data_IF_597241329977
#
_entry.id   IF_597241329977
#
_cell.length_a   1.000
_cell.length_b   1.000
_cell.length_c   1.000
_cell.angle_alpha   90.00
_cell.angle_beta   90.00
_cell.angle_gamma   90.00
#
_symmetry.space_group_name_H-M   'P 1'
#
loop_
_entity.id
_entity.type
_entity.pdbx_description
1 polymer ?
#
# COMPACT_ATOMS: atom_id res chain seq x y z
N UNK A 1 4.86 -17.00 0.66
CA UNK A 1 5.09 -18.28 1.41
C UNK A 1 4.00 -19.55 1.08
N UNK A 2 2.63 -19.54 1.15
CA UNK A 2 1.81 -20.51 0.75
C UNK A 2 2.14 -20.82 -0.57
N UNK A 3 1.72 -19.93 -1.96
CA UNK A 3 1.54 -20.63 -3.15
C UNK A 3 2.88 -21.07 -3.93
N UNK A 4 4.25 -20.70 -3.45
CA UNK A 4 5.65 -20.95 -3.39
C UNK A 4 5.47 -22.32 -2.37
N UNK A 5 5.54 -22.62 -1.71
CA UNK A 5 5.39 -24.17 -1.05
C UNK A 5 4.40 -25.22 -1.77
N UNK A 6 3.18 -24.23 -2.14
CA UNK A 6 2.27 -25.34 -2.93
C UNK A 6 2.59 -25.47 -4.40
N UNK A 7 3.73 -24.55 -4.91
CA UNK A 7 4.24 -24.84 -6.19
C UNK A 7 5.18 -26.00 -6.18
N UNK A 8 6.07 -25.68 -4.70
CA UNK A 8 7.39 -26.50 -4.65
C UNK A 8 6.96 -28.14 -4.24
N UNK A 9 5.60 -28.09 -3.67
CA UNK A 9 5.06 -29.51 -3.36
C UNK A 9 4.69 -30.40 -4.82
N UNK A 10 4.00 -29.15 -5.97
CA UNK A 10 3.59 -29.99 -6.97
C UNK A 10 4.24 -30.50 -7.73
N UNK A 11 5.96 -30.35 -7.55
CA UNK A 11 7.40 -30.90 -8.09
C UNK A 11 7.89 -31.72 -7.28
N UNK A 12 7.09 -31.95 -5.97
CA UNK A 12 7.71 -32.97 -5.28
C UNK A 12 9.25 -32.26 -4.92
N UNK A 13 9.23 -30.97 -5.05
CA UNK A 13 10.60 -30.00 -4.12
C UNK A 13 10.64 -30.11 -2.98
N UNK A 14 11.62 -29.91 -2.08
CA UNK A 14 12.03 -29.67 -0.43
C UNK A 14 11.06 -28.42 -0.97
N UNK A 15 10.55 -27.92 0.84
CA UNK A 15 9.74 -26.47 1.00
C UNK A 15 11.31 -25.21 1.18
N UNK A 16 11.00 -24.70 0.45
CA UNK A 16 12.09 -23.26 0.80
C UNK A 16 12.42 -22.43 1.90
N UNK A 17 11.12 -22.35 2.47
CA UNK A 17 10.78 -21.94 3.61
C UNK A 17 9.65 -22.25 4.91
N UNK A 18 10.06 -23.09 5.83
CA UNK A 18 8.76 -23.81 6.39
C UNK A 18 7.84 -22.67 7.36
N UNK A 19 6.81 -22.44 7.25
CA UNK A 19 5.78 -21.56 7.71
C UNK A 19 6.05 -21.67 9.82
N UNK A 20 6.24 -20.71 10.64
CA UNK A 20 6.03 -20.64 11.75
C UNK A 20 4.61 -20.19 12.16
N UNK A 21 3.69 -20.97 12.46
CA UNK A 21 2.63 -20.81 13.07
C UNK A 21 2.80 -19.91 15.12
N UNK A 22 3.66 -19.91 15.43
CA UNK A 22 3.89 -19.57 16.69
C UNK A 22 3.29 -18.22 16.99
N UNK A 23 1.56 -17.81 17.22
CA UNK A 23 1.71 -16.80 17.68
C UNK A 23 2.01 -15.86 18.79
N UNK A 24 2.74 -17.29 19.67
CA UNK A 24 3.63 -16.36 20.85
C UNK A 24 4.76 -15.34 20.14
N UNK A 25 5.25 -15.03 19.19
CA UNK A 25 5.97 -14.14 18.90
C UNK A 25 5.30 -12.58 18.48
N UNK A 26 4.48 -12.90 18.86
CA UNK A 26 3.45 -11.40 19.02
C UNK A 26 3.20 -11.25 19.90
N UNK A 27 2.93 -11.83 21.15
CA UNK A 27 2.88 -11.41 22.17
C UNK A 27 2.65 -9.53 22.78
N UNK A 28 1.77 -9.18 23.14
CA UNK A 28 1.73 -8.00 24.14
C UNK A 28 2.71 -8.11 25.44
N UNK A 29 3.22 -6.89 25.61
CA UNK A 29 4.48 -6.68 26.84
C UNK A 29 3.50 -6.66 28.50
N UNK A 30 4.38 -6.67 28.95
CA UNK A 30 3.68 -6.74 30.29
C UNK A 30 4.43 -5.71 31.35
N UNK A 31 4.73 -4.55 31.47
CA UNK A 31 3.14 -3.98 31.55
C UNK A 31 2.88 -3.40 30.19
N UNK A 32 2.11 -3.90 29.23
CA UNK A 32 1.50 -2.92 27.96
C UNK A 32 1.94 -1.75 28.13
N UNK A 33 2.04 -0.63 26.66
CA UNK A 33 2.09 0.64 26.36
C UNK A 33 2.28 0.73 25.16
N UNK A 34 1.73 2.09 24.24
CA UNK A 34 1.79 2.28 23.16
C UNK A 34 2.23 3.74 23.33
N UNK A 35 2.46 4.35 22.00
CA UNK A 35 2.67 6.05 21.74
C UNK A 35 1.21 5.94 20.77
N UNK A 36 0.68 7.63 21.64
CA UNK A 36 -0.67 8.12 21.09
C UNK A 36 -0.73 8.18 19.51
N UNK A 37 0.27 7.95 18.74
CA UNK A 37 -0.32 8.08 17.26
C UNK A 37 -0.39 7.04 16.64
N UNK A 38 -0.30 5.70 17.73
CA UNK A 38 -1.62 4.58 17.55
C UNK A 38 -2.49 4.67 16.98
N UNK A 39 -3.00 5.58 17.92
CA UNK A 39 -4.39 6.23 17.81
C UNK A 39 -5.08 7.27 16.73
N UNK A 40 -4.01 7.66 16.17
CA UNK A 40 -3.80 8.64 14.75
C UNK A 40 -4.23 7.83 13.78
N UNK A 41 -3.99 6.46 13.69
CA UNK A 41 -4.20 5.10 12.65
C UNK A 41 -4.62 4.59 12.73
N UNK A 42 -5.56 4.12 14.04
CA UNK A 42 -6.58 3.06 14.48
C UNK A 42 -7.73 3.65 15.37
N UNK A 43 -8.55 2.85 15.16
CA UNK A 43 -9.61 3.13 16.07
C UNK A 43 -10.80 1.88 16.27
N UNK A 44 -11.27 2.07 17.87
CA UNK A 44 -12.24 0.60 17.52
C UNK A 44 -13.24 0.49 17.40
N UNK A 45 -14.04 -0.32 16.32
CA UNK A 45 -15.08 -0.26 15.25
C UNK A 45 -16.25 0.78 16.11
N UNK A 46 -16.87 0.67 17.70
CA UNK A 46 -17.44 1.01 18.40
C UNK A 46 -17.60 2.50 18.64
N UNK A 47 -16.07 3.31 18.26
CA UNK A 47 -16.35 4.37 18.03
C UNK A 47 -16.63 5.13 17.18
N UNK A 48 -16.93 4.37 15.74
CA UNK A 48 -17.60 4.86 14.78
C UNK A 48 -18.88 5.33 14.61
N UNK A 49 -19.17 6.36 13.95
CA UNK A 49 -20.70 6.59 13.57
C UNK A 49 -21.57 5.57 12.94
N UNK A 50 -22.32 5.12 12.95
CA UNK A 50 -23.25 4.18 12.41
C UNK A 50 -23.24 4.49 11.33
N UNK A 51 -23.23 3.39 10.29
CA UNK A 51 -23.09 3.36 8.72
C UNK A 51 -24.77 4.45 8.38
N UNK A 52 -24.82 4.99 7.39
CA UNK A 52 -25.48 5.45 6.95
C UNK A 52 -26.54 5.03 6.19
N UNK A 53 -28.01 4.65 6.34
CA UNK A 53 -28.85 4.12 5.62
C UNK A 53 -28.71 3.60 3.90
N UNK A 54 -28.43 2.57 3.36
CA UNK A 54 -28.29 2.37 2.04
C UNK A 54 -29.09 2.66 1.27
N UNK A 55 -29.17 4.41 0.67
CA UNK A 55 -29.96 4.38 -0.40
C UNK A 55 -29.72 3.53 -1.49
N UNK A 56 -30.40 2.69 -2.18
CA UNK A 56 -30.04 2.09 -3.70
C UNK A 56 -30.60 3.22 -4.39
N UNK A 57 -29.72 4.52 -5.04
CA UNK A 57 -30.36 5.46 -5.64
C UNK A 57 -29.23 4.94 -7.10
N UNK A 58 -30.49 5.30 -7.78
CA UNK A 58 -30.11 5.08 -9.68
C UNK A 58 -29.22 5.29 -9.93
N UNK A 59 -27.90 6.31 -9.30
CA UNK A 59 -26.45 6.49 -9.53
C UNK A 59 -25.60 5.80 -9.38
N UNK A 60 -25.71 4.81 -8.48
CA UNK A 60 -24.50 3.53 -8.63
C UNK A 60 -23.58 3.32 -9.41
N UNK A 61 -23.74 3.31 -10.57
CA UNK A 61 -22.89 3.25 -11.57
C UNK A 61 -21.56 4.33 -11.19
N UNK A 62 -21.91 5.85 -11.03
CA UNK A 62 -20.82 6.71 -10.50
C UNK A 62 -19.54 6.42 -9.51
N UNK A 63 -20.84 5.95 -8.25
CA UNK A 63 -19.99 5.11 -7.51
C UNK A 63 -19.74 4.07 -6.46
N UNK A 64 -19.48 3.33 -8.00
CA UNK A 64 -19.14 1.65 -8.15
C UNK A 64 -17.39 1.59 -8.21
N UNK A 65 -16.66 1.46 -7.53
CA UNK A 65 -15.28 1.19 -7.27
C UNK A 65 -14.87 0.03 -8.87
N UNK A 66 -14.20 0.33 -9.40
CA UNK A 66 -13.69 -0.60 -10.73
C UNK A 66 -12.04 -0.62 -10.77
N UNK A 67 -11.94 -1.93 -11.07
CA UNK A 67 -10.72 -2.48 -11.26
C UNK A 67 -9.70 -2.09 -12.13
N UNK A 68 -8.79 -1.90 -12.70
CA UNK A 68 -7.90 -1.47 -13.70
C UNK A 68 -6.31 -2.16 -13.32
N UNK A 69 -5.77 -2.75 -14.53
CA UNK A 69 -4.26 -3.06 -14.70
C UNK A 69 -3.48 -2.24 -15.58
N UNK A 70 -2.42 -1.40 -14.99
CA UNK A 70 -1.58 -0.96 -15.90
C UNK A 70 -0.28 -1.53 -16.16
N UNK A 71 0.53 -0.95 -16.58
CA UNK A 71 1.92 -1.24 -16.67
C UNK A 71 2.76 0.57 -16.43
N UNK A 72 3.59 0.03 -16.07
CA UNK A 72 4.55 1.79 -15.82
C UNK A 72 5.99 1.38 -15.86
N UNK A 73 6.85 2.01 -17.03
CA UNK A 73 7.74 1.71 -17.80
C UNK A 73 9.06 2.21 -16.71
N UNK A 74 9.92 1.23 -16.75
CA UNK A 74 11.16 1.45 -15.69
C UNK A 74 11.99 2.78 -15.52
N UNK A 75 11.65 3.18 -17.21
CA UNK A 75 11.95 4.40 -17.32
C UNK A 75 11.04 5.64 -16.39
N UNK A 76 9.87 5.56 -16.82
CA UNK A 76 9.17 6.23 -15.97
C UNK A 76 9.17 6.35 -14.35
N UNK A 77 9.08 4.93 -14.13
CA UNK A 77 9.74 4.89 -11.93
C UNK A 77 11.08 5.44 -11.84
N UNK A 78 11.65 5.61 -12.82
CA UNK A 78 13.08 6.11 -12.33
C UNK A 78 12.82 7.62 -12.47
N UNK A 79 12.13 8.30 -13.41
CA UNK A 79 12.21 9.26 -13.49
C UNK A 79 11.16 10.33 -12.59
N UNK A 80 9.77 9.55 -12.10
CA UNK A 80 9.89 9.95 -10.96
C UNK A 80 10.05 10.15 -9.58
N UNK A 81 11.25 8.93 -9.18
CA UNK A 81 12.26 8.79 -8.52
C UNK A 81 12.98 10.31 -8.55
N UNK A 82 13.36 10.67 -9.42
CA UNK A 82 14.50 12.05 -9.64
C UNK A 82 13.60 12.98 -9.15
N UNK A 83 12.15 13.33 -10.19
CA UNK A 83 11.72 14.28 -9.63
C UNK A 83 11.31 14.69 -7.88
N UNK A 84 10.81 13.52 -7.74
CA UNK A 84 10.98 13.78 -5.86
C UNK A 84 12.10 13.98 -4.83
N UNK A 85 13.05 13.58 -5.93
CA UNK A 85 14.79 14.60 -4.97
C UNK A 85 15.13 15.49 -5.30
N UNK A 86 14.59 16.11 -6.57
CA UNK A 86 15.44 17.42 -7.11
C UNK A 86 15.71 18.25 -6.32
N UNK A 87 14.57 18.62 -5.14
CA UNK A 87 14.92 19.74 -4.32
C UNK A 87 15.97 20.29 -3.18
N UNK A 88 16.65 18.67 -2.91
CA UNK A 88 17.81 18.40 -2.21
C UNK A 88 18.85 19.46 -2.47
N UNK A 89 19.04 20.74 -2.43
CA UNK A 89 20.31 21.34 -2.18
C UNK A 89 20.27 22.46 -0.80
N UNK A 90 20.43 21.42 0.14
CA UNK A 90 20.21 21.85 1.39
C UNK A 90 21.86 20.73 2.15
N UNK A 91 22.95 21.55 2.01
CA UNK A 91 24.20 21.19 2.14
C UNK A 91 24.49 20.38 3.33
N UNK A 92 23.47 20.27 4.56
CA UNK A 92 23.98 20.33 5.80
C UNK A 92 23.12 19.10 6.49
N UNK A 93 22.15 18.64 5.53
CA UNK A 93 21.08 17.89 6.00
C UNK A 93 21.34 16.22 5.87
N UNK A 94 21.44 14.88 6.13
CA UNK A 94 21.48 14.14 5.41
C UNK A 94 19.91 13.43 5.30
N UNK A 95 19.22 13.81 4.17
CA UNK A 95 18.15 13.79 4.03
C UNK A 95 18.07 12.36 3.56
N UNK A 96 17.50 11.04 3.76
CA UNK A 96 17.24 10.03 3.18
C UNK A 96 16.46 10.53 2.06
N UNK A 97 16.99 9.96 0.65
CA UNK A 97 16.66 9.81 -0.37
C UNK A 97 15.40 9.00 -0.68
N UNK A 98 14.38 9.71 -1.18
CA UNK A 98 13.21 8.89 -1.45
C UNK A 98 13.32 7.85 -2.56
N UNK A 99 12.09 6.79 -2.06
CA UNK A 99 12.12 5.65 -2.96
C UNK A 99 11.51 5.55 -3.61
N UNK A 100 11.33 4.28 -4.80
CA UNK A 100 10.50 4.67 -5.51
C UNK A 100 9.25 4.41 -5.66
N UNK A 101 8.65 3.81 -4.18
CA UNK A 101 7.77 3.47 -4.10
C UNK A 101 6.95 5.28 -3.53
N UNK A 102 7.69 5.97 -2.44
CA UNK A 102 7.33 6.93 -1.85
C UNK A 102 7.11 8.03 -3.30
N UNK A 103 8.15 7.78 -3.86
CA UNK A 103 8.49 8.77 -5.53
C UNK A 103 6.43 8.88 -6.49
N UNK A 104 6.12 7.41 -6.33
CA UNK A 104 5.32 6.37 -7.16
C UNK A 104 3.66 7.51 -6.35
N UNK A 105 3.75 6.91 -4.97
CA UNK A 105 2.75 7.17 -3.87
C UNK A 105 2.87 8.71 -3.62
N UNK A 106 3.73 9.77 -3.83
CA UNK A 106 3.56 11.14 -4.20
C UNK A 106 2.52 11.18 -5.35
N UNK A 107 2.91 10.87 -6.55
CA UNK A 107 2.63 11.12 -7.59
C UNK A 107 1.20 10.62 -7.68
N UNK A 108 0.70 9.37 -7.30
CA UNK A 108 -0.75 9.08 -7.38
C UNK A 108 -1.39 9.69 -6.46
N UNK A 109 -0.87 10.31 -5.49
CA UNK A 109 -1.70 11.72 -4.65
C UNK A 109 -1.81 12.80 -5.04
N UNK A 110 -0.84 13.15 -6.17
CA UNK A 110 -1.12 14.12 -6.92
C UNK A 110 -2.48 14.26 -7.97
N UNK A 111 -2.18 12.59 -8.54
CA UNK A 111 -2.91 12.31 -9.65
C UNK A 111 -4.37 12.65 -9.12
N UNK A 112 -4.81 11.99 -8.24
CA UNK A 112 -5.73 11.80 -7.63
C UNK A 112 -6.53 13.07 -7.49
N UNK A 113 -6.05 13.80 -7.16
CA UNK A 113 -6.59 15.45 -6.94
C UNK A 113 -6.83 16.20 -8.12
N UNK A 114 -6.23 15.64 -9.00
CA UNK A 114 -5.94 16.66 -10.53
C UNK A 114 -7.13 17.24 -11.18
N UNK A 115 -8.38 16.63 -11.03
CA UNK A 115 -10.09 17.42 -11.60
C UNK A 115 -10.44 18.38 -10.55
N UNK A 116 -11.44 18.86 -10.71
CA UNK A 116 -12.04 19.82 -10.54
C UNK A 116 -12.69 19.09 -8.83
N UNK A 117 -12.91 19.87 -7.92
CA UNK A 117 -13.37 19.73 -6.67
C UNK A 117 -14.10 21.02 -5.97
N UNK A 118 -15.38 20.60 -5.94
CA UNK A 118 -16.54 21.71 -5.29
C UNK A 118 -15.91 21.98 -3.98
N UNK A 119 -15.38 21.48 -3.10
CA UNK A 119 -15.24 22.28 -1.72
C UNK A 119 -13.59 23.07 -1.31
N UNK A 120 -13.69 23.97 -1.02
CA UNK A 120 -12.41 24.58 -0.68
C UNK A 120 -11.35 24.16 0.18
N UNK A 121 -11.56 23.12 1.31
CA UNK A 121 -11.42 22.58 2.41
C UNK A 121 -11.12 21.18 2.37
N UNK A 122 -11.50 20.68 1.11
CA UNK A 122 -11.42 19.14 0.68
C UNK A 122 -10.20 19.22 0.75
N UNK A 123 -9.56 17.52 1.81
CA UNK A 123 -8.79 17.03 1.82
C UNK A 123 -8.85 15.44 1.27
N UNK A 124 -7.56 14.98 1.25
CA UNK A 124 -7.25 13.74 0.45
C UNK A 124 -6.15 12.90 1.22
N UNK A 125 -6.21 11.42 1.26
CA UNK A 125 -5.58 10.91 2.31
C UNK A 125 -5.33 10.01 1.50
N UNK A 126 -4.21 9.40 1.75
CA UNK A 126 -2.79 8.01 1.45
C UNK A 126 -2.05 7.48 2.55
N UNK A 127 -2.69 6.56 2.48
CA UNK A 127 -1.89 5.39 3.26
C UNK A 127 -1.33 4.40 2.65
N UNK A 128 -0.46 3.64 2.86
CA UNK A 128 0.74 2.91 2.94
C UNK A 128 1.05 1.69 3.71
N UNK A 129 0.66 0.45 3.02
CA UNK A 129 0.66 -1.17 3.98
C UNK A 129 2.76 -0.95 4.04
N UNK A 130 2.64 -1.27 5.77
CA UNK A 130 4.00 -0.81 5.96
C UNK A 130 4.27 -2.58 6.91
N UNK A 131 5.16 -3.57 5.73
CA UNK A 131 5.52 -4.91 6.72
C UNK A 131 6.57 -4.39 7.95
N UNK A 132 6.04 -5.03 8.80
CA UNK A 132 6.09 -5.31 10.47
C UNK A 132 7.71 -6.61 10.76
N UNK A 133 7.49 -7.13 10.13
CA UNK A 133 8.66 -8.96 10.06
C UNK A 133 10.08 -8.43 10.56
N UNK A 134 10.83 -7.18 9.32
CA UNK A 134 11.84 -6.60 8.93
C UNK A 134 12.20 -5.60 10.53
N UNK A 135 10.95 -5.25 10.78
CA UNK A 135 11.23 -4.05 12.36
C UNK A 135 11.23 -4.94 13.67
N UNK A 136 10.24 -5.94 13.63
CA UNK A 136 10.99 -6.55 14.65
C UNK A 136 12.22 -7.17 14.78
N UNK A 137 12.77 -7.27 13.65
CA UNK A 137 13.95 -8.32 14.27
C UNK A 137 15.29 -7.16 14.14
N UNK A 138 15.39 -7.08 15.67
CA UNK A 138 16.38 -5.88 15.74
C UNK A 138 17.32 -6.74 17.13
N UNK A 139 18.35 -7.17 16.07
CA UNK A 139 19.57 -7.77 17.20
C UNK A 139 19.73 -8.92 18.14
N UNK A 140 18.19 -10.05 17.49
CA UNK A 140 18.11 -10.89 17.89
C UNK A 140 19.25 -12.08 17.61
N UNK A 141 18.96 -13.02 17.85
CA UNK A 141 19.78 -14.62 17.29
C UNK A 141 19.22 -15.05 16.08
N UNK A 142 20.35 -15.26 15.24
CA UNK A 142 19.63 -15.99 13.74
C UNK A 142 18.06 -16.59 13.31
N UNK A 143 18.00 -17.68 14.56
CA UNK A 143 16.86 -18.13 14.56
C UNK A 143 15.66 -17.94 14.93
N UNK A 144 15.62 -16.64 16.02
CA UNK A 144 14.44 -15.64 15.96
C UNK A 144 14.12 -15.18 14.34
N UNK A 145 15.12 -14.41 14.12
CA UNK A 145 14.68 -13.63 12.82
C UNK A 145 14.35 -14.53 11.65
N UNK A 146 14.70 -15.72 12.10
CA UNK A 146 14.10 -16.78 11.06
C UNK A 146 12.71 -17.20 11.91
N UNK A 147 12.36 -17.35 12.18
CA UNK A 147 10.78 -17.34 12.65
C UNK A 147 10.02 -16.55 12.31
N UNK A 148 10.81 -15.24 12.70
CA UNK A 148 9.82 -13.93 12.53
C UNK A 148 9.41 -13.62 10.95
N UNK A 149 10.39 -13.96 10.25
CA UNK A 149 10.66 -13.80 9.08
C UNK A 149 9.48 -15.13 8.24
N UNK A 150 9.30 -16.48 8.76
CA UNK A 150 8.89 -17.42 8.58
C UNK A 150 7.19 -17.39 9.12
N UNK A 151 6.97 -16.02 10.19
CA UNK A 151 5.37 -16.26 10.97
C UNK A 151 4.36 -16.24 9.87
N UNK A 152 3.49 -17.23 9.95
CA UNK A 152 2.33 -17.12 8.80
C UNK A 152 1.11 -16.43 9.25
N UNK A 153 1.15 -14.92 9.30
CA UNK A 153 0.09 -14.20 10.04
C UNK A 153 0.01 -12.93 9.36
N UNK A 154 -0.78 -12.28 9.72
CA UNK A 154 -0.85 -10.45 10.17
C UNK A 154 0.29 -10.09 10.69
N UNK A 155 0.89 -8.99 9.81
CA UNK A 155 2.40 -8.20 10.62
C UNK A 155 2.68 -6.89 9.85
N UNK A 156 1.44 -6.12 9.84
CA UNK A 156 0.64 -5.11 9.04
C UNK A 156 0.75 -4.00 9.65
N UNK A 157 0.91 -2.33 9.43
CA UNK A 157 0.38 -1.39 9.75
C UNK A 157 0.02 -0.65 8.34
N UNK A 158 -0.67 0.74 8.40
CA UNK A 158 -1.38 1.03 7.43
C UNK A 158 -1.32 2.95 8.11
N UNK A 159 0.11 3.24 8.16
CA UNK A 159 -0.10 4.73 8.19
C UNK A 159 -0.88 5.50 7.30
N UNK A 160 -1.00 6.67 7.77
CA UNK A 160 -1.91 7.48 6.49
C UNK A 160 -1.46 8.87 6.46
N UNK A 161 -1.15 9.83 5.26
CA UNK A 161 -1.28 11.07 5.71
C UNK A 161 -2.85 11.97 5.36
N UNK A 162 -2.85 13.09 5.38
CA UNK A 162 -4.12 13.63 5.07
C UNK A 162 -4.16 14.99 4.66
N UNK A 163 -3.71 15.30 3.94
CA UNK A 163 -3.41 17.18 3.30
C UNK A 163 -4.62 17.73 2.62
N UNK A 164 -4.87 18.96 2.32
CA UNK A 164 -5.49 19.74 1.46
C UNK A 164 -5.37 19.78 0.48
N UNK A 165 -6.72 19.47 -0.75
CA UNK A 165 -6.22 19.11 -2.19
C UNK A 165 -5.45 19.97 -2.71
N UNK A 166 -5.52 21.10 -2.64
CA UNK A 166 -4.90 22.71 -2.72
C UNK A 166 -3.26 22.33 -2.77
N UNK A 167 -2.99 21.91 -1.61
CA UNK A 167 -1.55 22.01 -1.41
C UNK A 167 -0.96 21.07 -2.23
N UNK A 168 -2.06 19.97 -2.08
CA UNK A 168 -1.30 19.13 -3.20
C UNK A 168 -1.33 19.19 -4.64
N UNK A 169 -2.34 20.06 -5.01
CA UNK A 169 -2.26 20.87 -6.39
C UNK A 169 -0.72 21.74 -6.42
N UNK A 170 -0.81 22.34 -5.56
CA UNK A 170 0.06 23.54 -5.79
C UNK A 170 1.69 23.22 -5.49
N UNK A 171 1.98 22.45 -5.31
CA UNK A 171 2.99 21.58 -4.61
C UNK A 171 4.21 21.16 -5.60
N UNK A 172 5.43 20.76 -5.05
CA UNK A 172 6.15 19.96 -6.07
C UNK A 172 5.75 18.91 -5.77
N UNK A 173 6.37 17.88 -6.68
CA UNK A 173 6.06 16.05 -6.61
C UNK A 173 7.69 15.69 -5.32
N UNK A 174 8.83 16.83 -5.44
CA UNK A 174 9.29 16.21 -4.23
C UNK A 174 8.64 16.76 -2.78
N UNK A 175 8.12 18.21 -2.51
CA UNK A 175 7.63 18.30 -1.48
C UNK A 175 6.53 17.17 -1.05
N UNK A 176 5.70 16.74 -2.03
CA UNK A 176 4.59 15.93 -1.55
C UNK A 176 5.51 14.56 -1.65
N UNK A 177 6.36 14.02 -1.93
CA UNK A 177 7.25 12.89 -1.40
C UNK A 177 7.99 13.21 -0.32
N UNK A 178 7.88 14.69 0.51
CA UNK A 178 8.48 14.50 1.97
C UNK A 178 7.48 14.21 2.93
N UNK A 179 6.19 14.58 2.65
CA UNK A 179 5.04 14.38 3.18
C UNK A 179 4.69 12.94 3.64
N UNK A 180 4.65 12.35 2.71
CA UNK A 180 5.18 10.93 2.42
C UNK A 180 5.78 10.36 2.87
N UNK A 181 7.23 10.29 3.07
CA UNK A 181 7.91 10.12 3.64
C UNK A 181 7.91 10.33 5.71
N UNK A 182 7.37 11.44 5.67
CA UNK A 182 7.11 12.27 7.03
C UNK A 182 6.24 11.08 7.91
N UNK A 183 4.80 11.04 7.65
CA UNK A 183 4.25 10.49 7.65
C UNK A 183 4.61 8.70 7.57
N UNK A 184 5.08 8.32 7.40
CA UNK A 184 5.74 6.46 7.01
C UNK A 184 6.75 6.41 8.31
N UNK A 185 7.61 7.61 8.45
CA UNK A 185 8.42 7.24 9.41
C UNK A 185 7.74 6.75 10.65
N UNK A 186 6.53 7.49 11.42
CA UNK A 186 6.02 7.14 12.35
C UNK A 186 5.54 5.44 12.48
N UNK A 187 5.93 5.12 11.35
CA UNK A 187 5.54 3.28 11.56
C UNK A 187 6.62 2.27 11.03
N UNK A 188 7.81 2.59 10.96
CA UNK A 188 9.09 2.46 10.51
C UNK A 188 9.66 1.72 12.09
N UNK A 189 9.56 2.08 12.69
CA UNK A 189 10.20 1.55 13.81
C UNK A 189 9.99 0.38 14.50
N UNK A 190 10.54 -0.59 15.16
CA UNK A 190 10.26 -1.93 16.09
C UNK A 190 9.59 -1.28 17.26
N UNK A 191 8.92 -0.40 18.31
CA UNK A 191 8.74 0.43 18.88
C UNK A 191 6.83 0.39 18.50
N UNK A 192 7.39 0.90 17.59
CA UNK A 192 5.47 1.30 16.81
C UNK A 192 5.32 -0.08 16.37
N UNK A 193 5.28 -1.56 15.90
CA UNK A 193 4.91 -2.72 15.64
C UNK A 193 4.76 -3.20 17.35
N UNK A 194 5.76 -3.41 18.28
CA UNK A 194 5.18 -3.30 19.77
C UNK A 194 4.10 -2.60 19.98
N UNK A 195 4.36 -1.59 20.16
CA UNK A 195 2.90 -0.89 20.92
C UNK A 195 1.25 -0.83 19.77
N UNK A 196 1.65 -1.09 18.82
CA UNK A 196 0.49 -1.72 17.63
C UNK A 196 -0.42 -3.18 18.24
N UNK A 197 0.55 -4.26 19.18
CA UNK A 197 0.29 -5.27 19.78
C UNK A 197 -0.23 -4.65 20.72
N UNK A 198 0.83 -3.97 21.56
CA UNK A 198 -0.51 -3.52 23.03
C UNK A 198 -1.49 -2.87 22.75
N UNK A 199 -1.27 -1.76 21.63
CA UNK A 199 -2.65 -1.34 21.51
C UNK A 199 -4.12 -2.12 21.35
N UNK A 200 -3.91 -3.54 20.47
CA UNK A 200 -4.71 -4.20 20.18
C UNK A 200 -4.78 -4.85 21.38
N UNK A 201 -3.92 -5.59 22.51
CA UNK A 201 -4.78 -6.07 23.28
C UNK A 201 -5.29 -5.28 24.58
N UNK A 202 -5.08 -4.17 24.99
CA UNK A 202 -5.81 -2.90 25.41
C UNK A 202 -7.10 -2.83 25.09
N UNK A 203 -7.79 -3.13 23.90
CA UNK A 203 -8.93 -2.41 23.12
C UNK A 203 -9.66 -3.87 23.23
N UNK A 204 -8.77 -5.12 23.31
CA UNK A 204 -9.52 -6.52 23.22
C UNK A 204 -10.86 -6.58 23.97
N UNK A 205 -12.06 -7.05 23.53
CA UNK A 205 -12.39 -8.05 22.39
C UNK A 205 -12.49 -7.59 21.08
N UNK A 206 -12.51 -5.87 21.36
CA UNK A 206 -12.90 -4.88 20.33
C UNK A 206 -12.36 -5.24 19.07
N UNK A 207 -13.29 -5.32 17.76
CA UNK A 207 -12.13 -4.85 16.92
C UNK A 207 -11.40 -3.33 16.68
N UNK A 208 -10.14 -3.27 15.79
CA UNK A 208 -9.67 -2.08 15.61
C UNK A 208 -9.87 -2.31 14.32
N UNK A 209 -9.79 -0.64 13.96
CA UNK A 209 -9.74 -0.58 12.27
C UNK A 209 -8.52 0.71 11.86
N UNK A 210 -7.95 0.19 11.00
CA UNK A 210 -7.54 1.65 10.18
C UNK A 210 -8.29 2.52 9.83
N UNK A 211 -7.90 4.09 10.72
CA UNK A 211 -8.75 5.24 10.58
C UNK A 211 -9.34 5.62 9.02
N UNK A 212 -8.21 5.31 8.15
CA UNK A 212 -8.13 5.20 6.87
C UNK A 212 -9.31 4.65 6.16
N UNK A 213 -9.62 3.93 6.32
CA UNK A 213 -11.06 3.08 6.03
C UNK A 213 -12.34 3.37 6.77
N UNK A 214 -12.17 3.41 7.91
CA UNK A 214 -13.23 4.69 8.88
C UNK A 214 -13.81 5.50 8.29
N UNK A 215 -13.47 6.99 7.40
CA UNK A 215 -13.33 7.68 7.20
C UNK A 215 -14.24 7.86 5.76
N UNK A 216 -15.08 8.92 5.82
CA UNK A 216 -15.88 8.35 4.86
C UNK A 216 -15.33 8.72 3.31
N UNK A 217 -14.96 7.60 2.66
CA UNK A 217 -14.35 8.60 1.17
C UNK A 217 -15.39 8.58 0.14
N UNK A 218 -15.06 9.71 -0.19
CA UNK A 218 -16.21 10.67 -1.34
C UNK A 218 -15.03 11.23 -2.55
N UNK A 219 -15.67 11.27 -3.53
CA UNK A 219 -15.07 11.82 -5.04
C UNK A 219 -14.53 13.24 -4.59
N UNK A 220 -15.26 13.87 -3.77
CA UNK A 220 -14.55 14.85 -2.76
C UNK A 220 -13.70 14.79 -1.79
N UNK A 221 -13.68 14.06 -1.23
CA UNK A 221 -12.72 13.64 0.35
C UNK A 221 -11.69 12.10 -0.65
N UNK A 222 -11.06 12.14 -1.57
CA UNK A 222 -10.48 10.84 -2.07
C UNK A 222 -9.65 10.42 -0.77
N UNK A 223 -9.59 8.71 -0.70
CA UNK A 223 -9.04 8.06 0.44
C UNK A 223 -8.30 6.97 -0.36
N UNK A 224 -6.87 6.65 -0.40
CA UNK A 224 -6.43 5.43 -1.37
C UNK A 224 -5.94 4.55 -0.28
N UNK A 225 -5.32 3.79 -0.45
CA UNK A 225 -4.46 2.71 0.58
C UNK A 225 -3.68 2.24 -0.82
N UNK A 226 -1.83 2.46 -0.84
CA UNK A 226 -1.18 1.71 -1.59
C UNK A 226 -0.44 0.82 -0.59
N UNK A 227 -0.50 -0.92 -1.43
CA UNK A 227 0.68 -1.73 -0.81
C UNK A 227 1.46 -2.04 -1.91
N UNK A 228 2.79 -2.54 -1.59
CA UNK A 228 3.96 -2.79 -2.77
C UNK A 228 4.27 -4.51 -2.33
N UNK A 229 3.69 -5.11 -3.85
CA UNK A 229 3.54 -5.89 -4.32
C UNK A 229 5.03 -6.02 -4.67
N UNK A 230 6.03 -5.57 -4.36
CA UNK A 230 7.13 -5.64 -5.55
C UNK A 230 8.00 -6.91 -5.14
N UNK A 231 7.68 -7.58 -4.17
CA UNK A 231 7.97 -8.80 -3.43
C UNK A 231 7.08 -9.65 -3.68
N UNK A 232 6.05 -9.83 -4.69
CA UNK A 232 5.14 -10.92 -5.06
C UNK A 232 6.21 -11.79 -5.70
N UNK A 233 6.33 -12.75 -5.06
CA UNK A 233 7.12 -14.26 -5.76
C UNK A 233 6.15 -14.52 -6.91
N UNK A 234 6.09 -13.97 -7.82
CA UNK A 234 5.03 -14.40 -9.21
C UNK A 234 5.91 -15.37 -9.33
N UNK A 235 7.69 -14.74 -9.90
CA UNK A 235 8.40 -15.86 -10.55
C UNK A 235 8.85 -17.34 -9.87
N UNK A 236 8.86 -17.60 -8.95
CA UNK A 236 8.64 -18.86 -7.44
C UNK A 236 7.61 -19.64 -7.62
N UNK A 237 6.29 -19.40 -8.42
CA UNK A 237 5.32 -19.78 -8.63
C UNK A 237 4.95 -21.01 -10.04
N UNK A 238 5.62 -21.86 -9.72
CA UNK A 238 6.40 -23.17 -10.78
C UNK A 238 5.27 -23.95 -10.51
N UNK A 239 4.24 -25.18 -11.27
CA UNK A 239 3.68 -26.35 -10.51
C UNK A 239 4.10 -27.27 -11.25
N UNK A 240 4.84 -27.19 -12.31
CA UNK A 240 5.58 -28.20 -13.22
C UNK A 240 5.21 -27.79 -14.79
N UNK A 241 4.66 -26.99 -15.05
CA UNK A 241 4.06 -26.13 -16.51
C UNK A 241 4.50 -24.96 -16.86
N UNK A 242 5.69 -24.60 -16.25
CA UNK A 242 6.21 -23.62 -16.48
C UNK A 242 5.79 -22.28 -15.55
N UNK A 243 6.66 -21.19 -15.61
CA UNK A 243 6.34 -20.01 -15.00
C UNK A 243 4.98 -19.19 -15.20
N UNK A 244 4.37 -18.37 -14.42
CA UNK A 244 3.13 -17.66 -14.72
C UNK A 244 3.53 -16.32 -15.44
N UNK A 245 2.85 -16.51 -16.82
CA UNK A 245 3.19 -15.27 -17.99
C UNK A 245 2.73 -14.20 -17.09
N UNK A 246 1.87 -14.18 -16.04
CA UNK A 246 0.94 -13.01 -15.50
C UNK A 246 0.70 -13.31 -13.66
N UNK A 247 0.79 -12.24 -12.94
CA UNK A 247 0.23 -13.06 -12.19
C UNK A 247 -0.09 -11.13 -11.28
N UNK A 248 -1.55 -11.13 -11.00
CA UNK A 248 -2.12 -9.79 -10.26
C UNK A 248 -2.71 -10.20 -9.39
N UNK A 249 -3.28 -9.20 -8.34
CA UNK A 249 -3.72 -8.84 -7.06
C UNK A 249 -5.34 -8.84 -7.69
N UNK A 250 -6.52 -9.45 -7.04
CA UNK A 250 -7.76 -8.78 -7.20
C UNK A 250 -8.25 -8.59 -5.87
N UNK A 251 -8.37 -7.24 -5.64
CA UNK A 251 -8.63 -6.50 -3.90
C UNK A 251 -10.34 -5.83 -4.06
N UNK A 252 -11.28 -6.18 -4.23
CA UNK A 252 -12.68 -5.51 -4.42
C UNK A 252 -12.75 -5.33 -2.86
N UNK A 253 -12.45 -4.20 -2.04
CA UNK A 253 -12.35 -3.51 -1.12
C UNK A 253 -13.81 -2.86 -0.94
N UNK A 254 -14.72 -3.89 -0.27
CA UNK A 254 -16.24 -3.57 0.05
C UNK A 254 -16.55 -2.20 0.73
N UNK A 255 -15.36 -1.37 1.01
CA UNK A 255 -15.53 0.28 1.62
C UNK A 255 -15.10 0.94 -0.02
N UNK A 256 -15.22 2.50 0.36
CA UNK A 256 -14.99 3.52 -0.60
C UNK A 256 -13.86 4.01 -0.65
N UNK A 257 -13.29 3.63 -0.25
CA UNK A 257 -11.35 3.51 -0.25
C UNK A 257 -10.86 3.08 -1.23
N UNK A 258 -9.84 3.65 -1.88
CA UNK A 258 -9.04 3.18 -3.16
C UNK A 258 -8.17 2.07 -2.68
N UNK A 259 -7.45 1.10 -3.44
CA UNK A 259 -6.65 0.30 -3.40
C UNK A 259 -6.04 0.28 -4.52
N UNK A 260 -4.35 0.55 -4.79
CA UNK A 260 -3.45 0.59 -5.64
C UNK A 260 -2.48 -0.89 -5.15
N UNK A 261 -2.00 -1.52 -6.14
CA UNK A 261 -0.84 -2.33 -6.05
C UNK A 261 0.21 -2.14 -6.86
N UNK A 262 1.02 -1.63 -6.85
CA UNK A 262 2.44 -2.15 -7.89
C UNK A 262 3.02 -2.99 -7.63
N UNK A 263 3.35 -3.86 -8.58
CA UNK A 263 4.31 -5.51 -8.29
C UNK A 263 5.02 -5.25 -9.71
N UNK A 264 6.46 -6.48 -9.44
CA UNK A 264 7.28 -6.33 -10.61
C UNK A 264 6.66 -6.88 -11.81
N UNK A 265 6.71 -6.66 -12.79
CA UNK A 265 6.72 -7.03 -14.28
C UNK A 265 6.92 -8.08 -14.48
N UNK A 266 6.26 -9.55 -14.80
CA UNK A 266 7.20 -10.61 -15.35
C UNK A 266 7.92 -10.90 -16.22
N UNK A 267 8.28 -9.67 -17.45
CA UNK A 267 8.90 -9.42 -17.63
C UNK A 267 10.62 -9.15 -17.22
N UNK A 268 10.44 -8.48 -15.86
CA UNK A 268 11.66 -8.49 -15.03
C UNK A 268 12.59 -7.54 -15.85
N UNK A 269 11.85 -6.72 -16.20
CA UNK A 269 12.77 -5.18 -17.39
C UNK A 269 12.90 -4.33 -16.20
N UNK A 270 12.28 -4.42 -15.22
CA UNK A 270 12.22 -2.97 -13.91
C UNK A 270 10.79 -2.18 -14.41
N UNK A 271 10.39 -2.63 -15.32
CA UNK A 271 8.32 -2.00 -15.41
C UNK A 271 7.37 -2.72 -14.04
N UNK A 272 7.04 -1.65 -13.63
CA UNK A 272 5.69 -2.21 -12.60
C UNK A 272 4.42 -2.88 -13.33
N UNK A 273 3.84 -3.74 -13.07
CA UNK A 273 2.54 -3.82 -13.16
C UNK A 273 1.90 -2.83 -11.99
N UNK A 274 0.45 -2.40 -12.18
CA UNK A 274 -0.32 -1.74 -11.12
C UNK A 274 -1.49 -2.04 -11.20
N UNK A 275 -1.99 -2.88 -10.75
CA UNK A 275 -3.07 -3.12 -9.82
C UNK A 275 -3.82 -2.07 -9.61
N UNK A 276 -4.81 -1.32 -9.74
CA UNK A 276 -6.03 -0.29 -9.62
C UNK A 276 -7.06 -0.42 -9.27
N UNK A 277 -7.75 -0.09 -8.29
CA UNK A 277 -9.25 -0.59 -7.40
C UNK A 277 -9.48 0.96 -7.06
N UNK A 278 -10.70 2.04 -7.63
CA UNK A 278 -10.67 2.88 -7.50
C UNK A 278 -11.87 3.68 -8.07
N UNK A 279 -12.39 4.49 -7.52
CA UNK A 279 -13.91 4.78 -8.34
C UNK A 279 -14.13 5.47 -9.42
N UNK A 280 -15.27 6.09 -10.45
CA UNK A 280 -15.17 6.15 -11.62
C UNK A 280 -14.57 7.11 -12.07
N UNK A 281 -14.64 8.23 -11.59
CA UNK A 281 -14.24 9.50 -11.51
C UNK A 281 -12.76 9.46 -11.10
N UNK A 282 -12.35 8.78 -10.68
CA UNK A 282 -11.00 9.01 -9.93
C UNK A 282 -9.57 7.66 -10.94
N UNK A 283 -10.22 6.87 -11.60
CA UNK A 283 -9.95 6.34 -12.93
C UNK A 283 -10.12 7.17 -13.77
N UNK A 284 -10.90 7.91 -14.34
CA UNK A 284 -10.90 9.04 -15.47
C UNK A 284 -9.68 9.74 -15.39
N UNK A 285 -9.36 10.79 -13.91
CA UNK A 285 -8.44 11.19 -14.10
C UNK A 285 -6.94 10.76 -13.93
N UNK A 286 -6.60 9.24 -13.61
CA UNK A 286 -5.62 8.73 -13.68
C UNK A 286 -5.63 8.70 -15.80
N UNK A 287 -6.41 8.03 -16.33
CA UNK A 287 -6.16 8.32 -17.47
C UNK A 287 -6.34 9.23 -18.62
N UNK A 288 -6.67 10.62 -17.89
CA UNK A 288 -6.61 12.05 -18.50
C UNK A 288 -4.98 12.17 -18.64
N UNK A 289 -4.66 12.23 -17.15
CA UNK A 289 -4.19 13.46 -16.56
C UNK A 289 -2.50 12.61 -16.42
N UNK A 290 -2.36 10.83 -16.21
CA UNK A 290 -1.81 10.31 -15.90
C UNK A 290 -1.41 9.00 -16.94
N UNK A 291 -2.26 9.15 -18.46
CA UNK A 291 -2.15 7.67 -19.16
C UNK A 291 -0.71 7.61 -19.60
N UNK A 292 0.33 8.20 -19.44
CA UNK A 292 1.47 8.67 -19.88
C UNK A 292 2.49 7.43 -19.43
N UNK A 293 1.88 7.62 -17.83
CA UNK A 293 2.62 7.00 -17.30
C UNK A 293 1.66 5.40 -16.44
N UNK A 294 0.94 5.34 -16.45
CA UNK A 294 0.37 4.33 -16.47
C UNK A 294 -0.78 3.82 -17.49
N UNK A 295 -0.29 3.04 -18.23
CA UNK A 295 -0.52 2.72 -19.84
C UNK A 295 -1.24 1.38 -19.69
N UNK A 296 -2.24 0.79 -20.34
CA UNK A 296 -3.22 0.19 -19.75
C UNK A 296 -2.40 -1.54 -20.00
N UNK A 297 -2.67 -2.28 -19.73
CA UNK A 297 -2.13 -3.39 -19.56
C UNK A 297 -2.70 -4.22 -20.52
N UNK A 298 -2.35 -4.50 -21.38
CA UNK A 298 -2.71 -5.53 -22.73
C UNK A 298 -1.63 -6.78 -22.85
N UNK A 299 -2.55 -7.36 -23.79
CA UNK A 299 -2.09 -8.77 -24.35
C UNK A 299 -0.46 -8.66 -25.28
N UNK A 300 -0.35 -7.48 -25.90
CA UNK A 300 0.66 -7.35 -26.74
C UNK A 300 1.90 -6.55 -25.78
N UNK A 301 1.46 -6.60 -24.49
CA UNK A 301 2.56 -5.88 -23.46
C UNK A 301 3.20 -7.30 -22.80
N UNK A 302 2.45 -8.27 -22.52
CA UNK A 302 2.78 -9.62 -21.69
C UNK A 302 3.10 -10.30 -22.62
N UNK A 303 3.07 -10.35 -24.33
CA UNK A 303 3.44 -11.37 -25.80
C UNK A 303 3.82 -10.25 -26.84
N UNK A 304 5.12 -9.91 -26.64
CA UNK A 304 5.69 -8.85 -27.72
C UNK A 304 5.50 -10.56 -29.26
N UNK A 305 4.62 -9.68 -29.80
CA UNK A 305 4.89 -10.38 -31.33
C UNK A 305 6.35 -10.67 -32.01
N UNK A 306 6.70 -11.80 -32.08
CA UNK A 306 8.34 -11.63 -32.69
C UNK A 306 8.52 -11.41 -33.78
#
# INVERSE_FOLDING_TARGET
MFLVSWAEMAQSKPLSQLPSFRRSLLLPRRPGGYHFSVDDMYVPISALPPPPPQNHSQNDDVQSARSRIYYIKADQVNELQALANMAINCPNEITKKRTKLEAFCAFLWKTMVSGEFSGVDNSCRLGIVVEGRRRLINGGDSEEANLITSYFGNVLSIPFGEKKIRDLKQNSLNWVATEVHEFLQSALTEEHFLGLIDWVEEHRPEVGLPKIYAARATEEEPAVVVSSGQHFPVRKIDFGWGLPVFGSYHFPWGGKSGYVMPMPSPKGNGDWIVYVHLLKGQLELIETNAGHVFIPLTSHYLFPVA
#
